data_IF_094091182743
#
_entry.id   IF_094091182743
#
_cell.length_a   1.000
_cell.length_b   1.000
_cell.length_c   1.000
_cell.angle_alpha   90.00
_cell.angle_beta   90.00
_cell.angle_gamma   90.00
#
_symmetry.space_group_name_H-M   'P 1'
#
loop_
_entity.id
_entity.type
_entity.pdbx_description
1 polymer ?
#
# COMPACT_ATOMS: atom_id res chain seq x y z
N UNK A 1 27.07 7.27 -4.97
CA UNK A 1 26.75 6.11 -4.13
C UNK A 1 27.87 5.45 -4.80
N UNK A 2 28.64 4.60 -3.39
CA UNK A 2 29.56 3.50 -4.20
C UNK A 2 29.24 2.22 -3.87
N UNK A 3 29.21 1.11 -5.35
CA UNK A 3 28.84 0.43 -5.67
C UNK A 3 28.94 -0.97 -4.84
N UNK A 4 29.72 -1.03 -3.90
CA UNK A 4 29.78 -1.87 -2.28
C UNK A 4 28.46 -1.25 -1.74
N UNK A 5 28.29 -0.57 -1.53
CA UNK A 5 26.72 0.18 -0.34
C UNK A 5 25.51 -0.64 -0.93
N UNK A 6 25.22 -0.30 -2.77
CA UNK A 6 24.09 -1.69 -3.22
C UNK A 6 23.61 -2.19 -2.22
N UNK A 7 24.27 -3.26 -2.01
CA UNK A 7 23.33 -4.66 -1.26
C UNK A 7 22.97 -4.06 0.29
N UNK A 8 23.52 -2.65 1.00
CA UNK A 8 22.59 -2.38 1.86
C UNK A 8 21.25 -1.97 1.57
N UNK A 9 21.31 -0.93 0.40
CA UNK A 9 19.89 -0.20 -0.44
C UNK A 9 18.48 -1.85 -0.68
N UNK A 10 19.08 -2.84 -1.23
CA UNK A 10 18.57 -4.14 -1.46
C UNK A 10 17.68 -4.72 -0.55
N UNK A 11 18.71 -4.20 0.92
CA UNK A 11 17.53 -4.64 2.31
C UNK A 11 16.55 -4.10 2.73
N UNK A 12 16.18 -2.70 2.16
CA UNK A 12 15.27 -2.25 2.65
C UNK A 12 13.84 -2.68 1.65
N UNK A 13 12.82 -2.73 2.17
CA UNK A 13 11.56 -2.87 2.10
C UNK A 13 10.97 -2.63 0.73
N UNK A 14 11.33 -1.48 0.63
CA UNK A 14 11.26 -0.39 -0.59
C UNK A 14 11.09 -1.20 -1.59
N UNK A 15 12.97 -1.31 -1.53
CA UNK A 15 13.86 -1.71 -2.84
C UNK A 15 13.15 -3.27 -3.14
N UNK A 16 13.35 -4.04 -1.87
CA UNK A 16 12.53 -5.21 -2.31
C UNK A 16 11.05 -5.37 -2.90
N UNK A 17 10.57 -4.38 -2.96
CA UNK A 17 9.20 -4.25 -3.22
C UNK A 17 8.85 -3.97 -4.67
N UNK A 18 9.81 -3.53 -5.14
CA UNK A 18 9.44 -2.33 -6.36
C UNK A 18 11.12 -3.01 -7.28
N UNK A 19 11.82 -3.36 -7.56
CA UNK A 19 13.07 -4.44 -8.13
C UNK A 19 12.62 -5.68 -9.26
N UNK A 20 13.37 -5.13 -9.71
CA UNK A 20 13.12 -6.30 -10.76
C UNK A 20 13.37 -7.63 -10.53
N UNK A 21 13.30 -8.19 -9.01
CA UNK A 21 13.17 -9.14 -8.35
C UNK A 21 11.38 -9.67 -7.92
N UNK A 22 10.92 -7.90 -8.24
CA UNK A 22 9.50 -8.23 -7.78
C UNK A 22 8.88 -8.01 -8.85
N UNK A 23 9.18 -7.24 -10.74
CA UNK A 23 8.72 -7.19 -11.42
C UNK A 23 9.29 -7.90 -13.22
N UNK A 24 10.56 -8.45 -13.19
CA UNK A 24 11.51 -8.76 -14.07
C UNK A 24 11.31 -10.32 -14.02
N UNK A 25 12.07 -10.33 -15.05
CA UNK A 25 11.79 -12.33 -15.35
C UNK A 25 12.44 -12.88 -13.82
N UNK A 26 13.62 -12.10 -13.55
CA UNK A 26 14.41 -12.74 -12.14
C UNK A 26 13.36 -13.02 -11.16
N UNK A 27 12.26 -11.57 -10.15
CA UNK A 27 11.44 -11.37 -10.27
C UNK A 27 10.61 -12.58 -9.75
N UNK A 28 9.98 -13.27 -10.80
CA UNK A 28 8.77 -14.34 -11.59
C UNK A 28 9.85 -15.41 -11.22
N UNK A 29 11.33 -15.45 -11.36
CA UNK A 29 11.55 -16.77 -11.32
C UNK A 29 11.66 -17.07 -9.76
N UNK A 30 11.71 -16.27 -9.15
CA UNK A 30 12.18 -16.53 -7.93
C UNK A 30 10.98 -16.50 -6.89
N UNK A 31 9.80 -15.95 -7.66
CA UNK A 31 7.97 -15.78 -6.65
C UNK A 31 8.18 -14.60 -5.79
N UNK A 32 8.42 -13.95 -6.27
CA UNK A 32 9.12 -12.60 -5.45
C UNK A 32 7.78 -11.07 -5.64
N UNK A 33 7.04 -11.80 -5.97
CA UNK A 33 5.99 -10.96 -5.97
C UNK A 33 5.39 -10.49 -4.86
N UNK A 34 5.12 -9.45 -4.19
CA UNK A 34 4.24 -8.61 -3.15
C UNK A 34 3.12 -8.48 -3.70
N UNK A 35 2.04 -8.63 -2.86
CA UNK A 35 0.57 -8.41 -3.40
C UNK A 35 -0.04 -8.00 -2.07
N UNK A 36 -1.26 -7.31 -2.33
CA UNK A 36 -2.25 -7.54 -1.39
C UNK A 36 -3.60 -8.64 -1.25
N UNK A 37 -3.70 -8.45 0.06
CA UNK A 37 -4.48 -9.65 -0.01
C UNK A 37 -5.98 -9.39 -1.06
N UNK A 38 -6.32 -9.99 -1.56
CA UNK A 38 -7.75 -10.02 -1.96
C UNK A 38 -8.75 -10.22 -1.09
N UNK A 39 -8.83 -10.24 -0.02
CA UNK A 39 -10.06 -9.23 0.65
C UNK A 39 -9.93 -8.46 1.43
N UNK A 40 -8.41 -7.94 1.39
CA UNK A 40 -8.37 -6.33 1.48
C UNK A 40 -8.46 -5.29 0.43
N UNK A 41 -8.35 -5.93 -0.68
CA UNK A 41 -8.52 -5.22 -1.98
C UNK A 41 -9.62 -5.36 -2.28
N UNK A 42 -10.68 -6.13 -1.93
CA UNK A 42 -12.46 -6.11 -1.97
C UNK A 42 -12.78 -5.20 -1.12
N UNK A 43 -12.46 -4.75 -0.35
CA UNK A 43 -12.24 -3.31 0.93
C UNK A 43 -12.07 -2.30 0.24
N UNK A 44 -11.49 -2.11 -1.00
CA UNK A 44 -11.45 -0.65 -0.82
C UNK A 44 -12.67 -0.40 -2.10
N UNK A 45 -13.37 1.14 -1.82
CA UNK A 45 -13.69 1.62 -2.89
C UNK A 45 -13.45 2.03 -4.18
N UNK A 46 -13.96 1.30 -5.57
CA UNK A 46 -14.04 1.32 -6.60
C UNK A 46 -13.20 3.01 -6.81
N UNK A 47 -14.07 4.08 -6.01
CA UNK A 47 -13.90 5.80 -5.76
C UNK A 47 -12.99 5.92 -5.40
N UNK A 48 -11.95 5.05 -4.73
CA UNK A 48 -10.57 5.46 -3.81
C UNK A 48 -9.37 5.14 -4.57
N UNK A 49 -9.06 5.92 -5.08
CA UNK A 49 -7.78 5.94 -6.36
C UNK A 49 -6.68 5.08 -5.47
N UNK A 50 -6.48 5.03 -4.24
CA UNK A 50 -5.90 4.36 -3.95
C UNK A 50 -5.78 2.54 -3.97
N UNK A 51 -6.91 2.38 -4.72
CA UNK A 51 -7.38 1.10 -5.00
C UNK A 51 -6.52 0.84 -6.33
N UNK A 52 -6.38 1.84 -7.52
CA UNK A 52 -5.14 1.60 -8.41
C UNK A 52 -3.20 1.42 -8.52
N UNK A 53 -3.32 1.54 -7.29
CA UNK A 53 -2.07 1.30 -6.65
C UNK A 53 -1.35 0.10 -6.72
N UNK A 54 -2.93 -1.29 -6.79
CA UNK A 54 -2.25 -2.42 -7.32
C UNK A 54 -3.05 -2.56 -8.86
N UNK A 55 -2.72 -4.03 -8.84
CA UNK A 55 -3.16 -4.48 -10.68
C UNK A 55 -4.48 -5.26 -10.01
N UNK A 56 -5.80 -4.25 -11.10
CA UNK A 56 -6.46 -5.39 -10.39
C UNK A 56 -7.02 -6.56 -11.30
N UNK A 57 -8.04 -7.63 -11.18
CA UNK A 57 -7.85 -8.99 -11.36
C UNK A 57 -7.67 -9.15 -13.13
N UNK A 58 -8.97 -8.06 -13.55
CA UNK A 58 -9.57 -7.98 -14.58
C UNK A 58 -8.44 -6.69 -15.53
N UNK A 59 -7.07 -6.66 -15.20
CA UNK A 59 -6.42 -5.89 -15.80
C UNK A 59 -4.79 -6.68 -15.67
N UNK A 60 -4.72 -7.63 -14.96
CA UNK A 60 -4.02 -8.76 -14.73
C UNK A 60 -3.59 -9.78 -16.16
N UNK A 61 -2.12 -9.68 -16.35
CA UNK A 61 -1.82 -10.38 -17.73
C UNK A 61 -2.30 -9.44 -19.29
N UNK A 62 -3.45 -8.80 -18.92
CA UNK A 62 -3.68 -7.73 -20.56
C UNK A 62 -2.42 -7.07 -20.92
N UNK A 63 -2.53 -6.54 -22.13
CA UNK A 63 -1.27 -5.91 -22.89
C UNK A 63 -1.60 -4.60 -22.47
N UNK A 64 -0.80 -3.67 -22.30
CA UNK A 64 -0.44 -2.34 -21.97
C UNK A 64 -0.74 -1.89 -22.72
N UNK A 65 -1.99 -0.73 -23.14
CA UNK A 65 -2.90 0.43 -23.31
C UNK A 65 -3.56 0.40 -21.99
N UNK A 66 -3.37 0.56 -21.17
CA UNK A 66 -4.01 0.35 -19.96
C UNK A 66 -3.28 1.34 -18.97
N UNK A 67 -3.77 1.84 -17.91
CA UNK A 67 -2.95 3.46 -17.27
C UNK A 67 -1.73 2.50 -16.14
N UNK A 68 -1.26 1.69 -16.68
CA UNK A 68 0.12 0.91 -16.46
C UNK A 68 1.12 0.91 -17.33
N UNK A 69 0.82 1.58 -18.37
CA UNK A 69 1.68 1.22 -19.78
C UNK A 69 2.85 2.11 -19.34
N UNK A 70 2.92 3.30 -18.83
CA UNK A 70 4.30 3.83 -18.34
C UNK A 70 5.39 2.85 -16.96
N UNK A 71 4.62 1.60 -17.04
CA UNK A 71 5.48 1.02 -15.92
C UNK A 71 5.93 -0.57 -16.67
N UNK A 72 5.33 -0.93 -17.64
CA UNK A 72 5.69 -2.72 -17.89
C UNK A 72 6.10 -2.53 -19.29
N UNK A 73 7.16 -3.54 -19.95
CA UNK A 73 7.18 -3.69 -21.10
C UNK A 73 6.04 -5.05 -21.30
N UNK A 74 5.63 -4.92 -22.97
CA UNK A 74 3.77 -5.79 -23.16
C UNK A 74 4.59 -7.35 -22.80
N UNK A 75 5.47 -7.79 -22.86
CA UNK A 75 6.05 -9.36 -22.23
C UNK A 75 5.88 -9.48 -20.84
N UNK A 76 6.30 -8.42 -19.75
CA UNK A 76 6.75 -8.50 -18.45
C UNK A 76 5.41 -7.90 -17.90
N UNK A 77 4.60 -7.19 -18.94
CA UNK A 77 2.89 -7.02 -17.75
C UNK A 77 1.81 -8.71 -17.75
N UNK A 78 2.40 -9.13 -19.19
CA UNK A 78 1.48 -10.31 -19.29
C UNK A 78 1.94 -11.27 -18.19
N UNK A 79 3.01 -11.26 -17.33
CA UNK A 79 3.47 -12.28 -16.40
C UNK A 79 2.96 -12.19 -15.16
N UNK A 80 3.15 -10.56 -14.83
CA UNK A 80 2.37 -10.02 -13.52
C UNK A 80 0.74 -10.01 -13.30
N UNK A 81 1.08 -10.98 -12.26
CA UNK A 81 -0.38 -11.61 -11.47
C UNK A 81 -1.46 -10.26 -10.97
N UNK A 82 -2.70 -10.56 -11.05
CA UNK A 82 -3.76 -9.54 -9.75
C UNK A 82 -3.15 -9.39 -8.21
N UNK A 83 -3.52 -8.12 -8.23
CA UNK A 83 -2.94 -7.80 -7.00
C UNK A 83 -1.33 -7.32 -6.47
N UNK A 84 -0.63 -7.39 -7.49
CA UNK A 84 0.92 -6.94 -7.58
C UNK A 84 0.66 -5.72 -7.13
N UNK A 85 1.33 -4.81 -6.24
CA UNK A 85 1.45 -3.25 -6.24
C UNK A 85 2.43 -2.51 -6.95
N UNK A 86 1.95 -1.64 -7.04
CA UNK A 86 2.30 -0.34 -8.01
C UNK A 86 2.61 0.84 -6.88
N UNK A 87 2.57 0.95 -5.30
CA UNK A 87 2.70 1.99 -5.12
C UNK A 87 4.80 1.99 -4.73
N UNK A 88 5.48 0.76 -4.44
CA UNK A 88 7.08 1.55 -4.62
C UNK A 88 7.60 1.65 -5.99
N UNK A 89 7.71 2.68 -6.51
CA UNK A 89 7.99 2.48 -7.82
C UNK A 89 9.85 2.73 -7.46
N UNK A 90 10.14 1.86 -8.61
CA UNK A 90 11.79 1.95 -8.95
C UNK A 90 12.39 3.63 -9.33
N UNK A 91 13.98 3.32 -8.90
CA UNK A 91 14.06 5.15 -9.12
C UNK A 91 14.12 5.05 -10.80
N UNK A 92 13.84 6.21 -11.48
CA UNK A 92 13.20 6.80 -12.74
C UNK A 92 12.41 5.74 -13.35
N UNK A 93 11.55 4.82 -12.40
CA UNK A 93 11.16 3.81 -13.30
C UNK A 93 11.88 2.97 -14.16
N UNK A 94 12.88 2.60 -13.46
CA UNK A 94 13.93 1.44 -14.26
C UNK A 94 13.73 0.15 -13.45
N UNK A 95 13.16 -0.88 -14.05
CA UNK A 95 12.86 -2.03 -13.73
C UNK A 95 13.66 -2.98 -14.06
N UNK A 96 14.60 -2.88 -14.67
CA UNK A 96 15.24 -3.92 -15.10
C UNK A 96 16.46 -4.29 -14.62
N UNK A 97 17.23 -2.80 -14.71
CA UNK A 97 18.60 -2.46 -13.54
C UNK A 97 18.12 -2.41 -12.10
N UNK A 98 18.47 -3.66 -11.11
CA UNK A 98 18.31 -3.32 -10.11
C UNK A 98 19.02 -2.47 -9.11
N UNK A 99 20.44 -1.99 -9.96
CA UNK A 99 21.26 -1.29 -9.46
C UNK A 99 21.20 -0.12 -9.83
N UNK A 100 19.90 0.45 -10.33
CA UNK A 100 19.34 1.44 -10.67
C UNK A 100 18.26 1.76 -10.46
N UNK A 101 17.30 1.06 -10.42
CA UNK A 101 15.75 1.02 -9.84
C UNK A 101 15.92 0.89 -7.91
N UNK A 102 16.72 0.16 -7.88
CA UNK A 102 16.63 -0.38 -6.39
C UNK A 102 16.71 0.80 -4.95
N UNK A 103 18.29 1.70 -5.35
CA UNK A 103 18.28 2.57 -4.66
C UNK A 103 16.88 3.93 -4.70
N UNK A 104 16.07 2.99 -3.52
CA UNK A 104 14.77 4.63 -3.07
C UNK A 104 14.92 5.10 -2.08
N UNK A 105 14.06 5.96 -1.83
CA UNK A 105 14.10 6.17 -0.20
C UNK A 105 12.93 5.59 0.43
N UNK A 106 13.53 5.27 1.49
CA UNK A 106 12.65 4.78 3.11
C UNK A 106 11.43 5.67 3.45
N UNK A 107 10.46 5.13 3.37
CA UNK A 107 9.40 6.09 4.06
C UNK A 107 9.77 5.43 5.53
N UNK A 108 10.24 6.11 6.68
CA UNK A 108 9.80 6.06 7.85
C UNK A 108 8.62 6.44 8.89
N UNK A 109 8.16 7.93 8.23
CA UNK A 109 7.03 8.36 8.61
C UNK A 109 6.38 9.30 7.54
N UNK A 110 5.48 9.38 7.48
CA UNK A 110 4.33 10.47 6.97
C UNK A 110 3.36 11.02 7.59
N UNK A 111 3.13 12.40 7.06
CA UNK A 111 2.09 13.49 7.76
C UNK A 111 0.74 12.27 7.76
N UNK A 112 0.03 11.35 6.50
CA UNK A 112 -1.01 10.69 6.81
C UNK A 112 -0.89 9.97 8.44
N UNK A 113 0.05 9.40 8.64
CA UNK A 113 -0.19 8.84 10.08
C UNK A 113 -0.51 9.62 11.34
N UNK A 114 -0.45 11.24 11.21
CA UNK A 114 -0.23 12.18 12.23
C UNK A 114 -2.16 12.30 12.34
N UNK A 115 -2.70 12.42 10.83
CA UNK A 115 -4.01 12.40 10.61
C UNK A 115 -4.71 11.28 11.27
N UNK A 116 -4.54 9.68 10.90
CA UNK A 116 -4.75 8.83 11.68
C UNK A 116 -4.55 8.95 13.27
N UNK A 117 -3.74 8.92 13.58
CA UNK A 117 -3.40 9.18 15.30
C UNK A 117 -4.66 10.21 15.47
N UNK A 118 -4.47 11.78 15.22
CA UNK A 118 -5.53 12.68 15.24
C UNK A 118 -6.74 12.59 15.36
N UNK A 119 -7.14 11.70 14.50
CA UNK A 119 -9.13 11.04 14.28
C UNK A 119 -8.88 10.01 15.21
N UNK A 120 -7.90 9.13 15.75
CA UNK A 120 -8.30 8.30 17.12
C UNK A 120 -8.25 9.05 18.10
N UNK A 121 -7.10 10.19 18.12
CA UNK A 121 -7.39 10.97 19.50
C UNK A 121 -8.51 11.66 19.87
N UNK A 122 -9.05 12.35 19.13
CA UNK A 122 -10.41 12.95 19.02
C UNK A 122 -11.43 12.29 19.37
N UNK A 123 -11.26 11.13 18.79
CA UNK A 123 -12.37 10.03 19.22
C UNK A 123 -12.31 9.70 20.61
N UNK A 124 -11.15 9.46 21.08
CA UNK A 124 -10.72 8.92 22.51
C UNK A 124 -11.54 9.97 23.31
N UNK A 125 -11.49 11.32 23.33
CA UNK A 125 -11.29 12.90 24.28
C UNK A 125 -12.70 13.62 24.12
N UNK A 126 -12.89 13.75 22.62
CA UNK A 126 -14.63 14.31 22.51
C UNK A 126 -15.29 13.48 22.07
N UNK A 127 -15.33 12.20 21.82
CA UNK A 127 -16.89 11.42 21.19
C UNK A 127 -16.19 10.92 20.27
N UNK A 128 -16.69 9.45 19.86
CA UNK A 128 -16.33 8.79 18.06
C UNK A 128 -17.29 9.80 17.11
N UNK A 129 -18.29 10.65 17.09
CA UNK A 129 -18.67 11.33 15.88
C UNK A 129 -17.74 12.72 15.61
N UNK A 130 -17.06 12.95 16.11
CA UNK A 130 -15.94 14.08 16.32
C UNK A 130 -14.59 13.20 15.68
N UNK A 131 -14.06 12.20 16.30
CA UNK A 131 -13.40 11.78 15.72
C UNK A 131 -13.67 11.19 14.13
N UNK A 132 -14.99 10.34 14.01
CA UNK A 132 -15.76 10.40 12.75
C UNK A 132 -15.18 11.94 11.88
N UNK A 133 -15.92 12.96 12.33
CA UNK A 133 -15.51 13.60 11.47
C UNK A 133 -14.36 14.58 10.65
N UNK A 134 -13.12 13.73 11.93
CA UNK A 134 -11.74 14.45 11.63
C UNK A 134 -11.02 13.25 10.69
N UNK A 135 -11.52 12.02 10.52
CA UNK A 135 -11.44 11.10 9.63
C UNK A 135 -11.94 10.83 8.57
N UNK A 136 -13.22 11.79 8.44
CA UNK A 136 -13.81 12.18 6.99
C UNK A 136 -13.25 12.90 6.50
N UNK A 137 -13.35 14.22 6.96
CA UNK A 137 -12.63 15.78 6.16
C UNK A 137 -11.01 14.88 5.60
N UNK A 138 -9.93 14.40 6.30
CA UNK A 138 -8.57 13.64 5.75
C UNK A 138 -8.97 12.95 4.23
N UNK A 139 -10.19 11.84 5.09
CA UNK A 139 -10.53 10.71 3.45
C UNK A 139 -11.21 11.79 2.50
N UNK A 140 -12.00 12.27 2.90
CA UNK A 140 -12.54 13.11 1.72
C UNK A 140 -12.15 14.49 0.77
N UNK A 141 -11.06 14.83 1.37
CA UNK A 141 -9.91 15.46 0.69
C UNK A 141 -9.18 15.46 -0.19
N UNK A 142 -8.13 13.78 0.58
CA UNK A 142 -6.62 13.83 0.10
C UNK A 142 -7.53 12.04 -0.58
N UNK A 143 -8.20 11.51 -1.13
CA UNK A 143 -8.55 9.94 -0.88
C UNK A 143 -9.83 10.35 -2.01
N UNK A 144 -11.13 10.30 -1.42
CA UNK A 144 -12.40 10.06 -2.07
C UNK A 144 -13.28 10.96 -1.30
N UNK A 145 -14.23 11.34 -2.36
CA UNK A 145 -15.22 12.14 -1.95
C UNK A 145 -16.43 11.98 -1.32
N UNK A 146 -16.79 10.34 -1.76
CA UNK A 146 -17.73 10.31 -1.22
C UNK A 146 -17.41 8.87 -0.25
N UNK A 147 -16.52 9.22 0.17
CA UNK A 147 -16.14 8.39 1.84
C UNK A 147 -17.12 8.76 2.89
N UNK A 148 -17.38 7.74 3.30
CA UNK A 148 -18.05 7.67 4.64
C UNK A 148 -17.86 6.63 5.81
N UNK A 149 -17.66 7.01 6.74
CA UNK A 149 -17.54 6.27 7.85
C UNK A 149 -18.75 6.29 9.16
N UNK A 150 -19.70 4.87 8.98
CA UNK A 150 -20.79 4.33 9.30
C UNK A 150 -20.07 3.83 10.85
N UNK A 151 -19.33 3.74 11.70
CA UNK A 151 -19.03 3.60 12.94
C UNK A 151 -19.86 4.32 14.09
N UNK A 152 -20.75 3.03 15.03
CA UNK A 152 -21.61 4.05 15.95
C UNK A 152 -20.49 3.87 17.45
N UNK A 153 -19.66 3.35 17.20
CA UNK A 153 -18.95 2.55 18.78
C UNK A 153 -17.19 3.01 18.23
N UNK A 154 -16.23 3.51 19.97
CA UNK A 154 -15.19 3.55 19.66
C UNK A 154 -14.75 2.27 19.06
N UNK A 155 -14.84 0.69 19.55
CA UNK A 155 -14.78 0.04 18.51
C UNK A 155 -14.52 -0.39 17.35
N UNK A 156 -15.94 -0.22 16.38
CA UNK A 156 -16.08 0.02 15.37
C UNK A 156 -14.96 1.56 14.51
N UNK A 157 -15.16 2.52 14.78
CA UNK A 157 -14.29 3.16 14.55
C UNK A 157 -12.91 2.67 14.74
N UNK A 158 -12.58 2.01 15.86
CA UNK A 158 -10.98 1.60 15.40
C UNK A 158 -11.04 0.49 14.39
N UNK A 159 -11.77 -0.24 14.31
CA UNK A 159 -11.51 -1.26 12.97
C UNK A 159 -11.60 -0.42 11.27
N UNK A 160 -12.27 0.10 11.64
CA UNK A 160 -12.21 1.49 10.12
C UNK A 160 -11.05 1.76 10.20
N UNK A 161 -10.45 2.83 11.24
CA UNK A 161 -9.28 3.17 11.23
C UNK A 161 -7.87 1.94 10.89
N UNK A 162 -7.95 0.95 11.72
CA UNK A 162 -7.35 0.11 10.92
C UNK A 162 -7.46 -0.48 9.21
N UNK A 163 -8.42 -1.02 9.30
CA UNK A 163 -8.93 -0.87 7.58
C UNK A 163 -8.17 0.51 6.10
N UNK A 164 -8.37 1.32 7.27
CA UNK A 164 -7.63 2.36 6.42
C UNK A 164 -6.19 2.77 6.55
N UNK A 165 -5.75 2.37 7.46
CA UNK A 165 -4.36 2.31 7.62
C UNK A 165 -3.64 1.17 7.50
N UNK A 166 -4.09 -0.03 7.12
CA UNK A 166 -3.68 -1.31 6.33
C UNK A 166 -3.73 -1.25 4.84
N UNK A 167 -4.68 -0.24 4.30
CA UNK A 167 -4.88 0.32 2.68
C UNK A 167 -3.74 1.08 2.42
N UNK A 168 -3.65 2.33 3.11
CA UNK A 168 -2.82 3.40 3.52
C UNK A 168 -1.21 3.25 3.86
N UNK A 169 -0.77 2.48 4.49
CA UNK A 169 0.76 2.04 4.93
C UNK A 169 0.82 0.50 4.59
N UNK A 170 0.06 -0.37 3.70
CA UNK A 170 0.32 -1.38 3.14
C UNK A 170 2.08 -1.50 2.64
N UNK A 171 2.81 -2.29 3.08
CA UNK A 171 4.28 -2.68 3.23
C UNK A 171 5.00 -1.72 3.64
N UNK A 172 4.54 -0.73 4.33
CA UNK A 172 5.30 0.23 5.23
C UNK A 172 5.64 -0.35 6.86
N UNK A 173 5.41 -1.10 7.11
CA UNK A 173 5.77 -2.01 8.85
C UNK A 173 4.88 -1.27 9.59
N UNK A 174 3.78 -0.37 9.47
CA UNK A 174 3.60 0.35 10.36
C UNK A 174 2.65 -0.05 11.49
N UNK A 175 1.76 -0.78 10.37
CA UNK A 175 0.26 -1.00 10.91
C UNK A 175 0.94 -2.68 12.06
N UNK A 176 1.84 -2.82 11.88
CA UNK A 176 2.12 -3.52 13.38
C UNK A 176 2.16 -3.37 14.57
N UNK A 177 2.53 -2.12 14.84
CA UNK A 177 2.44 -1.45 15.95
C UNK A 177 1.19 -1.79 16.25
N UNK A 178 -0.08 -0.85 15.42
CA UNK A 178 -1.33 -0.92 15.67
C UNK A 178 -2.31 -2.24 16.37
N UNK A 179 -1.61 -3.16 15.54
CA UNK A 179 -2.14 -4.43 15.47
C UNK A 179 -1.27 -4.72 17.39
N UNK A 180 -0.55 -4.35 17.60
CA UNK A 180 0.41 -5.22 19.20
C UNK A 180 -0.33 -3.98 20.44
N UNK A 181 -0.34 -2.59 19.90
CA UNK A 181 -0.87 -1.95 21.00
C UNK A 181 -2.37 -2.15 21.11
N UNK A 182 -3.12 -2.47 20.10
CA UNK A 182 -4.58 -2.81 20.42
C UNK A 182 -4.78 -4.26 20.41
N UNK A 183 -4.08 -5.15 21.11
CA UNK A 183 -3.94 -7.07 20.77
C UNK A 183 -4.88 -7.46 19.99
N UNK A 184 -4.64 -7.22 18.89
CA UNK A 184 -5.86 -7.26 17.28
C UNK A 184 -4.93 -8.76 17.14
N UNK A 185 -5.33 -10.20 17.12
CA UNK A 185 -5.45 -10.81 16.24
C UNK A 185 -4.82 -10.88 14.84
N UNK A 186 -3.77 -11.73 14.65
CA UNK A 186 -3.50 -11.62 13.22
C UNK A 186 -4.04 -12.91 12.72
N UNK A 187 -5.31 -13.03 11.98
CA UNK A 187 -5.21 -14.12 10.92
C UNK A 187 -4.98 -13.70 9.80
N UNK A 188 -4.48 -14.96 9.44
CA UNK A 188 -4.07 -15.47 7.83
C UNK A 188 -5.28 -15.98 7.22
N UNK A 189 -5.87 -15.35 6.20
CA UNK A 189 -6.80 -15.77 5.24
C UNK A 189 -5.85 -16.05 4.38
N UNK A 190 -6.21 -17.71 3.69
CA UNK A 190 -6.08 -18.12 2.93
C UNK A 190 -6.61 -18.13 1.96
#
# INVERSE_FOLDING_TARGET
>A
MNKENIHSVWLNLAGHLCTEQTFGVGGISYGAHRMISKVLFEQISDDDWRKETWIAPEDAGKAPGTKYHTLFTDENFKKVPAYVHLKFKPKEGNMIDANVGAPIDNLLMRVEEMYFIEAEAIAASQGVSAGISALENFMKTYRYSSYQCTASTMEDFRKELILQKRIEFWGEGIIYWDYKRLELPVTRGY
#
